data_IF_344282108326
#
_entry.id   IF_344282108326
#
_cell.length_a   1.000
_cell.length_b   1.000
_cell.length_c   1.000
_cell.angle_alpha   90.00
_cell.angle_beta   90.00
_cell.angle_gamma   90.00
#
_symmetry.space_group_name_H-M   'P 1'
#
loop_
_entity.id
_entity.type
_entity.pdbx_description
1 polymer ?
#
# COMPACT_ATOMS: atom_id res chain seq x y z
N UNK A 1 -7.25 11.76 -2.25
CA UNK A 1 -5.70 10.99 -2.06
C UNK A 1 -4.43 11.52 -2.46
N UNK A 2 -4.42 12.05 -3.89
CA UNK A 2 -3.95 13.06 -4.72
C UNK A 2 -3.46 13.96 -4.46
N UNK A 3 -4.26 15.09 -3.35
CA UNK A 3 -4.25 16.57 -3.18
C UNK A 3 -3.64 16.03 -1.61
N UNK A 4 -3.78 15.45 -1.07
CA UNK A 4 -2.70 14.83 0.63
C UNK A 4 -1.36 14.44 0.17
N UNK A 5 -1.20 13.99 -0.76
CA UNK A 5 0.19 13.15 -0.81
C UNK A 5 0.82 14.35 -1.35
N UNK A 6 0.42 15.00 -2.27
CA UNK A 6 1.12 16.22 -2.98
C UNK A 6 1.34 17.31 -2.15
N UNK A 7 0.18 17.32 -1.03
CA UNK A 7 0.63 18.52 0.02
C UNK A 7 1.62 18.04 1.12
N UNK A 8 1.56 16.60 1.32
CA UNK A 8 2.77 15.99 2.11
C UNK A 8 4.03 16.30 1.78
N UNK A 9 4.54 15.92 0.19
CA UNK A 9 5.64 16.09 -0.52
C UNK A 9 5.89 17.37 -0.74
N UNK A 10 5.37 18.23 -0.96
CA UNK A 10 5.50 19.77 -0.65
C UNK A 10 5.86 20.34 0.61
N UNK A 11 4.91 19.69 1.67
CA UNK A 11 5.87 19.94 3.33
C UNK A 11 6.38 19.19 3.57
N UNK A 12 7.89 18.05 2.65
CA UNK A 12 8.66 17.23 2.80
C UNK A 12 8.07 16.67 4.07
N UNK A 13 7.57 15.82 4.17
CA UNK A 13 7.18 14.58 4.96
C UNK A 13 6.98 13.59 4.45
N UNK A 14 6.93 13.51 2.80
CA UNK A 14 6.73 12.34 2.35
C UNK A 14 8.07 12.63 1.38
N UNK A 15 8.65 10.93 0.60
CA UNK A 15 9.54 11.35 -0.48
C UNK A 15 8.61 11.23 -1.60
N UNK A 16 9.69 12.00 -2.53
CA UNK A 16 8.66 12.83 -3.90
C UNK A 16 8.75 11.71 -4.48
N UNK A 17 9.39 10.58 -4.95
CA UNK A 17 9.03 9.53 -5.71
C UNK A 17 8.01 8.68 -5.60
N UNK A 18 6.93 9.05 -4.55
CA UNK A 18 5.89 8.17 -4.10
C UNK A 18 4.79 8.43 -4.86
N UNK A 19 3.73 7.72 -5.24
CA UNK A 19 2.76 7.07 -6.49
C UNK A 19 1.44 6.84 -5.44
N UNK A 20 0.46 7.29 -5.56
CA UNK A 20 -1.31 7.57 -5.37
C UNK A 20 -1.25 5.50 -5.29
N UNK A 21 -0.24 5.51 -6.86
CA UNK A 21 -0.51 3.76 -7.24
C UNK A 21 0.31 2.73 -5.70
N UNK A 22 1.05 3.03 -5.35
CA UNK A 22 2.19 2.61 -4.50
C UNK A 22 1.64 2.86 -3.05
N UNK A 23 0.73 3.67 -2.68
CA UNK A 23 -0.15 4.33 -1.67
C UNK A 23 -1.27 3.08 -1.41
N UNK A 24 -1.82 2.93 -2.43
CA UNK A 24 -2.85 1.96 -2.91
C UNK A 24 -2.36 0.19 -2.16
N UNK A 25 -0.97 0.04 -3.29
CA UNK A 25 -0.72 -1.31 -3.18
C UNK A 25 -0.07 -1.41 -1.51
N UNK A 26 0.70 -0.41 -0.81
CA UNK A 26 1.00 -0.57 0.56
C UNK A 26 -0.09 -0.89 1.64
N UNK A 27 -1.75 0.39 1.15
CA UNK A 27 -2.80 0.13 1.97
C UNK A 27 -3.42 -1.51 1.89
N UNK A 28 -3.20 -2.03 0.59
CA UNK A 28 -3.72 -3.49 0.79
C UNK A 28 -3.11 -4.78 1.51
N UNK A 29 -1.64 -3.84 1.21
CA UNK A 29 -0.96 -4.86 1.81
C UNK A 29 -0.70 -5.28 3.65
N UNK A 30 -1.01 -3.75 3.92
CA UNK A 30 -1.28 -3.59 5.13
C UNK A 30 -2.72 -4.01 5.72
N UNK A 31 -3.83 -4.30 5.05
CA UNK A 31 -4.94 -5.01 5.24
C UNK A 31 -4.86 -6.62 4.97
N UNK A 32 -4.15 -6.95 4.36
CA UNK A 32 -4.00 -8.50 4.81
C UNK A 32 -2.97 -8.79 5.83
N UNK A 33 -2.26 -7.94 6.50
CA UNK A 33 -1.33 -7.91 7.89
C UNK A 33 -2.56 -8.21 8.43
N UNK A 34 -3.50 -7.05 8.68
CA UNK A 34 -4.72 -6.99 9.67
C UNK A 34 -5.14 -8.23 9.48
N UNK A 35 -5.84 -8.65 8.28
CA UNK A 35 -6.72 -10.26 8.74
C UNK A 35 -6.26 -11.02 8.95
N UNK A 36 -4.80 -11.08 9.40
CA UNK A 36 -3.28 -12.20 9.73
C UNK A 36 -3.39 -11.74 11.37
N UNK A 37 -3.30 -10.82 11.39
CA UNK A 37 -2.14 -10.82 13.23
C UNK A 37 -3.66 -10.29 14.37
N UNK A 38 -4.75 -9.38 13.28
CA UNK A 38 -5.27 -8.08 13.75
C UNK A 38 -7.14 -8.81 14.78
N UNK A 39 -6.96 -10.18 14.92
CA UNK A 39 -7.91 -10.66 15.76
C UNK A 39 -6.99 -11.16 17.00
N UNK A 40 -5.22 -11.39 16.87
CA UNK A 40 -5.17 -11.70 18.26
C UNK A 40 -3.76 -11.03 18.89
N UNK A 41 -3.61 -10.37 17.89
CA UNK A 41 -2.48 -8.79 18.25
C UNK A 41 -2.42 -7.57 17.74
N UNK A 42 -3.26 -6.72 18.08
CA UNK A 42 -4.25 -5.55 16.85
C UNK A 42 -2.54 -4.59 16.93
N UNK A 43 -1.76 -5.09 18.15
CA UNK A 43 -0.44 -4.07 17.99
C UNK A 43 0.46 -4.96 16.80
N UNK A 44 0.31 -5.65 16.45
CA UNK A 44 1.63 -5.65 15.19
C UNK A 44 1.08 -5.52 13.55
N UNK A 45 0.10 -5.23 13.58
CA UNK A 45 -0.54 -4.42 12.26
C UNK A 45 -0.17 -3.29 12.18
N UNK A 46 -0.46 -2.31 13.30
CA UNK A 46 0.13 -0.79 13.58
C UNK A 46 1.22 -0.65 13.74
N UNK A 47 2.51 -1.85 14.33
CA UNK A 47 3.41 -1.75 14.29
C UNK A 47 4.17 -2.05 12.98
N UNK A 48 3.25 -2.66 11.92
CA UNK A 48 3.82 -2.65 10.64
C UNK A 48 3.27 -1.85 9.74
N UNK A 49 2.17 -1.13 9.81
CA UNK A 49 1.99 0.23 9.25
C UNK A 49 2.64 1.35 9.64
N UNK A 50 3.61 1.29 11.00
CA UNK A 50 4.48 2.21 11.70
C UNK A 50 5.80 2.25 10.63
N UNK A 51 6.21 1.02 10.47
CA UNK A 51 7.75 -0.31 9.63
C UNK A 51 7.26 1.21 8.19
N UNK A 52 6.26 0.57 7.48
CA UNK A 52 5.93 1.22 6.04
C UNK A 52 5.74 2.73 6.26
N UNK A 53 5.49 3.49 7.02
CA UNK A 53 4.95 4.79 7.04
C UNK A 53 6.87 5.40 6.87
N UNK A 54 7.52 5.01 8.04
CA UNK A 54 8.92 5.23 8.20
C UNK A 54 9.50 5.55 6.58
N UNK A 55 9.65 4.45 6.30
CA UNK A 55 10.40 4.23 4.76
C UNK A 55 9.85 4.88 3.68
N UNK A 56 8.56 5.82 3.92
CA UNK A 56 7.85 6.48 3.04
C UNK A 56 7.88 8.47 3.06
N UNK A 57 9.42 8.23 4.43
CA UNK A 57 9.56 9.79 4.76
C UNK A 57 10.41 10.15 4.38
N UNK A 58 10.30 12.06 4.04
CA UNK A 58 11.21 12.66 2.79
C UNK A 58 12.51 12.47 3.36
N UNK A 59 13.10 11.69 4.20
CA UNK A 59 14.73 11.22 4.54
C UNK A 59 15.36 10.54 3.73
N UNK A 60 14.33 9.56 3.50
CA UNK A 60 14.92 8.53 2.40
C UNK A 60 14.83 9.05 1.11
N UNK A 61 15.87 9.35 0.47
CA UNK A 61 16.28 9.76 -0.99
C UNK A 61 16.52 9.13 -1.84
N UNK A 62 16.72 7.56 -1.36
CA UNK A 62 17.42 6.76 -2.55
C UNK A 62 16.38 6.10 -3.40
N UNK A 63 16.36 6.77 -4.46
CA UNK A 63 15.18 6.53 -5.47
C UNK A 63 14.67 4.69 -5.34
N UNK A 64 13.44 4.74 -5.66
CA UNK A 64 12.76 3.70 -5.15
C UNK A 64 13.16 2.28 -6.58
N UNK A 65 13.51 1.31 -6.38
CA UNK A 65 13.31 0.11 -7.71
C UNK A 65 12.36 0.29 -8.80
N UNK A 66 12.40 0.36 -9.77
CA UNK A 66 11.21 0.32 -11.11
C UNK A 66 10.74 1.49 -11.28
N UNK A 67 9.47 1.41 -12.10
CA UNK A 67 8.78 2.39 -12.26
C UNK A 67 7.86 2.23 -11.21
N UNK A 68 7.00 3.38 -10.99
CA UNK A 68 5.32 3.10 -10.31
C UNK A 68 4.81 2.95 -11.21
N UNK A 69 3.76 1.44 -11.22
CA UNK A 69 2.42 1.02 -11.68
C UNK A 69 1.80 2.24 -12.73
N UNK A 70 1.43 2.21 -13.91
CA UNK A 70 0.40 3.46 -14.36
C UNK A 70 -0.98 3.39 -13.99
N UNK A 71 -1.74 4.31 -13.75
CA UNK A 71 -3.20 3.84 -13.19
C UNK A 71 -3.75 2.61 -13.79
N UNK A 72 -3.66 2.57 -15.25
CA UNK A 72 -4.39 1.19 -15.79
C UNK A 72 -3.60 0.10 -15.79
N UNK A 73 -2.16 0.18 -15.01
CA UNK A 73 -1.67 -1.29 -15.09
C UNK A 73 -2.25 -1.73 -13.64
N UNK A 74 -2.55 -0.42 -12.52
CA UNK A 74 -2.81 -0.64 -11.41
C UNK A 74 -4.39 -1.30 -11.33
N UNK A 75 -5.36 -0.46 -11.63
CA UNK A 75 -6.69 -1.34 -12.36
C UNK A 75 -7.38 -2.78 -13.12
N UNK A 76 -5.80 -2.86 -13.65
CA UNK A 76 -6.25 -4.12 -14.63
C UNK A 76 -5.48 -5.27 -13.20
N UNK A 77 -4.39 -5.03 -12.37
CA UNK A 77 -3.97 -5.76 -11.89
C UNK A 77 -4.66 -6.40 -10.28
N UNK A 78 -5.58 -4.92 -10.08
CA UNK A 78 -6.46 -4.92 -8.57
C UNK A 78 -7.65 -5.61 -9.71
N UNK A 79 -8.40 -5.62 -10.70
CA UNK A 79 -9.17 -7.02 -11.31
C UNK A 79 -8.84 -8.07 -10.95
N UNK A 80 -7.80 -8.19 -12.21
CA UNK A 80 -7.11 -9.35 -11.60
C UNK A 80 -7.17 -10.44 -10.49
N UNK A 81 -6.36 -9.82 -9.24
CA UNK A 81 -6.42 -10.13 -7.86
C UNK A 81 -7.77 -10.39 -7.37
N UNK A 82 -8.54 -9.32 -7.81
CA UNK A 82 -10.03 -9.42 -6.64
C UNK A 82 -10.59 -10.61 -7.37
N UNK A 83 -10.81 -11.10 -8.64
CA UNK A 83 -11.62 -11.91 -9.31
C UNK A 83 -10.50 -13.59 -8.66
N UNK A 84 -9.47 -13.35 -8.88
CA UNK A 84 -8.73 -14.36 -7.72
C UNK A 84 -9.51 -14.80 -6.21
N UNK A 85 -9.53 -13.64 -5.67
CA UNK A 85 -10.11 -13.69 -4.05
C UNK A 85 -11.49 -14.49 -4.16
N UNK A 86 -12.08 -14.03 -5.41
CA UNK A 86 -13.55 -14.32 -5.29
C UNK A 86 -13.65 -15.49 -6.03
N UNK A 87 -13.17 -15.98 -7.07
CA UNK A 87 -13.04 -17.44 -7.40
C UNK A 87 -12.31 -18.31 -6.24
N UNK A 88 -11.56 -18.10 -5.26
CA UNK A 88 -11.09 -19.42 -4.43
C UNK A 88 -11.65 -18.86 -3.18
N UNK A 89 -12.63 -17.82 -2.89
CA UNK A 89 -13.31 -17.83 -1.67
C UNK A 89 -14.21 -19.18 -2.10
N UNK A 90 -14.77 -19.68 -3.36
CA UNK A 90 -15.82 -20.77 -3.79
C UNK A 90 -15.84 -22.35 -3.51
N UNK A 91 -14.72 -22.62 -3.07
CA UNK A 91 -14.44 -23.24 -2.46
C UNK A 91 -14.53 -24.13 -1.07
N UNK A 92 -14.51 -23.52 -0.53
CA UNK A 92 -15.27 -23.67 0.94
C UNK A 92 -17.08 -22.88 1.36
N UNK A 93 -17.79 -23.67 0.81
CA UNK A 93 -18.92 -23.78 1.29
C UNK A 93 -19.43 -24.97 1.32
#
# INVERSE_FOLDING_TARGET
MSDLLSRAQQARLARADLTIADLTLVLLGVARTMAITGQRDPGQWRRHLAIVLDGMRYQHSQRLPGLPPSPEQLDRDLREWSGQLLRGSSVVA
#
